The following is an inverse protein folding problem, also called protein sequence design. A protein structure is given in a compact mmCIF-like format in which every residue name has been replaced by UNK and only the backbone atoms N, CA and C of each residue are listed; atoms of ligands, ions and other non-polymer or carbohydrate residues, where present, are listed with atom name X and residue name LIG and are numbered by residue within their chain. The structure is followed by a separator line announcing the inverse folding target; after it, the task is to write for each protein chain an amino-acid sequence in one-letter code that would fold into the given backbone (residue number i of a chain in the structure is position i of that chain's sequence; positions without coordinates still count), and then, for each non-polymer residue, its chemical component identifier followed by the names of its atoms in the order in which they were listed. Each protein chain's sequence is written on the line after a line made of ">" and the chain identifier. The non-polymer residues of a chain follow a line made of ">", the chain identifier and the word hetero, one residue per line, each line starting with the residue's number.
data_IF_924913839987
#
_entry.id   IF_924913839987
#
_cell.length_a   1.000
_cell.length_b   1.000
_cell.length_c   1.000
_cell.angle_alpha   90.00
_cell.angle_beta   90.00
_cell.angle_gamma   90.00
#
_symmetry.space_group_name_H-M   'P 1'
#
loop_
_entity.id
_entity.type
_entity.pdbx_description
1 polymer ?
#
# COMPACT_ATOMS: atom_id res chain seq x y z
N UNK A 1 -3.12 -23.63 41.10
CA UNK A 1 -3.51 -23.48 39.70
C UNK A 1 -3.35 -22.38 38.98
N UNK A 2 -2.31 -22.44 37.99
CA UNK A 2 -1.18 -21.65 37.63
C UNK A 2 -2.19 -21.03 35.96
N UNK A 3 -3.10 -19.91 35.83
CA UNK A 3 -3.40 -19.63 34.54
C UNK A 3 -2.56 -18.82 34.15
N UNK A 4 -1.89 -18.88 33.29
CA UNK A 4 -0.68 -17.99 32.32
C UNK A 4 -1.23 -18.26 31.04
N UNK A 5 -1.38 -16.33 30.86
CA UNK A 5 -1.15 -16.15 29.22
C UNK A 5 -2.56 -15.52 29.19
N UNK A 6 -3.02 -14.50 29.56
CA UNK A 6 -3.74 -13.35 28.78
C UNK A 6 -2.62 -13.13 27.40
N UNK A 7 -2.62 -13.19 26.29
CA UNK A 7 -2.28 -13.61 24.89
C UNK A 7 -2.76 -12.94 24.05
N UNK A 8 -4.15 -11.58 24.42
CA UNK A 8 -4.88 -11.10 23.02
C UNK A 8 -3.75 -10.53 22.44
N UNK A 9 -2.73 -10.73 21.55
CA UNK A 9 -2.16 -10.62 20.48
C UNK A 9 -3.38 -9.93 19.35
N UNK A 10 -3.72 -8.06 20.39
CA UNK A 10 -4.09 -7.21 19.67
C UNK A 10 -2.83 -6.64 18.87
N UNK A 11 -3.01 -7.17 17.32
CA UNK A 11 -2.32 -6.71 16.22
C UNK A 11 -2.39 -5.18 15.76
N UNK A 12 -3.12 -4.13 16.54
CA UNK A 12 -3.57 -3.13 16.32
C UNK A 12 -2.69 -2.22 15.75
N UNK A 13 -2.61 -2.11 14.44
CA UNK A 13 -1.05 -1.44 14.08
C UNK A 13 -1.55 -0.55 13.07
N UNK A 14 -2.04 0.73 14.48
CA UNK A 14 -2.56 1.92 14.08
C UNK A 14 -1.24 3.21 14.16
N UNK A 15 -1.16 3.33 13.15
CA UNK A 15 0.21 3.80 12.41
C UNK A 15 -0.03 5.10 13.42
N UNK A 16 0.83 5.29 14.25
CA UNK A 16 1.18 6.99 15.20
C UNK A 16 1.95 7.81 14.27
N UNK A 17 1.23 8.71 13.66
CA UNK A 17 2.21 9.57 13.41
C UNK A 17 1.46 11.69 12.98
N UNK A 18 1.95 11.98 14.32
CA UNK A 18 1.43 13.02 14.33
C UNK A 18 1.17 13.65 15.59
N UNK A 19 1.52 14.38 16.34
CA UNK A 19 0.90 15.06 17.76
C UNK A 19 -0.05 16.25 16.77
N UNK A 20 -1.27 16.22 17.33
CA UNK A 20 -1.82 17.48 17.67
C UNK A 20 -3.02 17.20 19.06
N UNK A 21 -3.10 18.29 19.83
CA UNK A 21 -3.83 18.28 21.06
C UNK A 21 -5.04 19.14 20.24
N UNK A 22 -6.13 18.39 19.97
CA UNK A 22 -7.50 19.14 20.36
C UNK A 22 -8.63 17.90 21.14
N UNK A 23 -9.44 18.13 22.35
CA UNK A 23 -10.35 17.59 22.52
C UNK A 23 -11.72 17.84 21.83
N UNK A 24 -11.78 17.24 20.53
CA UNK A 24 -13.76 17.14 20.22
C UNK A 24 -13.90 15.79 20.15
N UNK A 25 -15.50 16.02 21.25
CA UNK A 25 -16.08 15.04 21.66
C UNK A 25 -17.22 15.07 19.70
N UNK A 26 -16.79 14.23 19.05
CA UNK A 26 -17.88 14.04 18.18
C UNK A 26 -18.53 12.44 17.98
N UNK A 27 -19.49 12.66 18.49
CA UNK A 27 -20.47 11.16 17.89
C UNK A 27 -20.73 11.02 16.62
N UNK A 28 -21.63 10.26 16.43
CA UNK A 28 -21.04 9.45 15.02
C UNK A 28 -21.01 10.06 13.62
N UNK A 29 -19.79 10.27 13.16
CA UNK A 29 -20.29 10.24 11.95
C UNK A 29 -19.54 8.86 11.22
N UNK A 30 -20.89 8.19 11.17
CA UNK A 30 -20.35 7.03 10.10
C UNK A 30 -20.42 7.31 9.12
N UNK A 31 -18.85 8.08 8.48
CA UNK A 31 -18.82 8.10 6.85
C UNK A 31 -18.68 6.58 6.89
N UNK A 32 -19.64 6.20 5.85
CA UNK A 32 -19.59 5.24 5.00
C UNK A 32 -18.87 5.19 4.27
N UNK A 33 -17.55 5.40 4.59
CA UNK A 33 -16.78 5.20 3.08
C UNK A 33 -16.44 3.60 3.01
N UNK A 34 -17.07 3.44 2.09
CA UNK A 34 -16.67 1.68 2.41
C UNK A 34 -15.29 1.34 2.02
N UNK A 35 -14.92 0.67 3.17
CA UNK A 35 -13.26 -0.09 3.52
C UNK A 35 -13.14 -0.61 2.20
N UNK A 36 -12.02 -0.34 1.34
CA UNK A 36 -11.30 -0.42 0.43
C UNK A 36 -10.26 -1.98 0.89
N UNK A 37 -11.07 -3.24 1.28
CA UNK A 37 -10.84 -4.54 1.25
C UNK A 37 -9.92 -5.15 0.31
N UNK A 38 -8.83 -5.99 0.94
CA UNK A 38 -8.07 -6.47 0.01
C UNK A 38 -8.42 -8.02 -0.15
N UNK A 39 -9.06 -8.53 -1.77
CA UNK A 39 -9.58 -9.74 -1.87
C UNK A 39 -8.77 -10.90 -1.79
N UNK A 40 -7.09 -10.17 -1.91
CA UNK A 40 -6.05 -11.46 -1.97
C UNK A 40 -5.54 -11.54 -0.49
N UNK A 41 -5.98 -10.67 0.32
CA UNK A 41 -5.31 -10.49 1.79
C UNK A 41 -6.43 -10.46 2.90
N UNK A 42 -6.53 -10.98 3.51
CA UNK A 42 -7.62 -11.18 4.86
C UNK A 42 -7.47 -10.22 5.78
N UNK A 43 -7.95 -9.39 6.35
CA UNK A 43 -7.78 -8.13 7.43
C UNK A 43 -7.20 -7.20 6.57
N UNK A 44 -6.81 -7.24 5.39
CA UNK A 44 -6.49 -5.92 4.90
C UNK A 44 -7.38 -5.05 4.75
N UNK A 45 -7.50 -3.44 4.86
CA UNK A 45 -8.03 -2.77 4.80
C UNK A 45 -7.80 -1.32 4.11
N UNK A 46 -8.01 -0.69 3.20
CA UNK A 46 -7.33 0.67 2.99
C UNK A 46 -8.81 1.75 2.97
N UNK A 47 -8.51 3.04 3.81
CA UNK A 47 -9.24 4.08 3.37
C UNK A 47 -9.61 4.56 2.36
N UNK A 48 -8.65 4.55 1.54
CA UNK A 48 -9.04 4.99 0.04
C UNK A 48 -8.78 4.19 -1.36
N UNK A 49 -9.05 4.21 -2.41
CA UNK A 49 -9.24 3.08 -3.44
C UNK A 49 -7.56 3.40 -4.09
N UNK A 50 -7.27 3.91 -4.58
CA UNK A 50 -5.63 4.15 -4.72
C UNK A 50 -4.53 3.40 -3.87
N UNK A 51 -5.09 3.51 -2.70
CA UNK A 51 -3.85 2.40 -1.50
C UNK A 51 -4.25 1.55 -1.81
N UNK A 52 -5.63 0.92 -1.83
CA UNK A 52 -5.53 -0.69 -2.33
C UNK A 52 -5.41 -1.52 -3.42
N UNK A 53 -5.32 -0.48 -4.69
CA UNK A 53 -4.95 -0.46 -6.08
C UNK A 53 -3.11 -0.43 -6.09
N UNK A 54 -2.70 0.27 -5.39
CA UNK A 54 -1.14 0.10 -5.08
C UNK A 54 -0.69 -1.17 -4.31
N UNK A 55 -1.43 -1.60 -3.24
CA UNK A 55 -1.11 -2.67 -2.21
C UNK A 55 -1.36 -4.49 -3.31
N UNK A 56 -3.00 -4.04 -4.16
CA UNK A 56 -3.05 -5.29 -5.16
C UNK A 56 -1.73 -5.01 -6.32
N UNK A 57 -1.54 -3.83 -7.15
CA UNK A 57 -0.73 -3.68 -7.97
C UNK A 57 1.27 -4.45 -7.37
N UNK A 58 1.24 -4.44 -6.08
CA UNK A 58 2.53 -4.78 -5.75
C UNK A 58 2.64 -5.89 -4.71
N UNK A 59 1.90 -7.07 -4.94
CA UNK A 59 1.67 -7.97 -4.08
C UNK A 59 0.98 -9.00 -4.84
N UNK A 60 -0.10 -8.58 -5.04
CA UNK A 60 -0.79 -9.91 -6.13
C UNK A 60 -1.12 -9.45 -7.46
N UNK A 61 -0.69 -8.51 -7.91
CA UNK A 61 -0.67 -8.18 -9.38
C UNK A 61 0.56 -9.08 -10.19
N UNK A 62 0.31 -10.25 -11.33
CA UNK A 62 1.63 -10.20 -11.67
C UNK A 62 1.80 -9.13 -12.85
N UNK A 63 1.34 -8.03 -12.64
CA UNK A 63 1.44 -6.60 -14.00
C UNK A 63 2.84 -5.90 -13.56
N UNK A 64 3.77 -6.26 -14.16
CA UNK A 64 5.19 -5.76 -14.29
C UNK A 64 5.34 -4.85 -15.40
N UNK A 65 5.14 -3.49 -15.32
CA UNK A 65 5.83 -2.76 -16.63
C UNK A 65 7.08 -3.66 -17.00
N UNK A 66 7.02 -3.66 -18.37
CA UNK A 66 8.45 -3.72 -19.00
C UNK A 66 9.18 -2.99 -19.61
N UNK A 67 10.50 -2.48 -19.54
CA UNK A 67 11.21 -1.68 -19.83
C UNK A 67 11.47 -1.94 -21.69
N UNK A 68 10.97 -1.35 -22.76
CA UNK A 68 11.40 -1.61 -24.14
C UNK A 68 12.47 -2.01 -24.48
N UNK A 69 13.31 -1.28 -23.72
CA UNK A 69 14.86 -0.70 -24.11
C UNK A 69 15.40 -1.85 -23.75
N UNK A 70 15.48 -2.60 -22.06
CA UNK A 70 16.50 -3.58 -21.76
C UNK A 70 15.82 -4.44 -21.51
N UNK A 71 14.34 -4.75 -21.18
CA UNK A 71 13.38 -5.92 -21.09
C UNK A 71 13.72 -6.26 -19.62
N UNK A 72 13.88 -4.93 -18.94
CA UNK A 72 14.11 -5.04 -17.33
C UNK A 72 12.59 -5.01 -16.68
N UNK A 73 11.73 -5.64 -15.93
CA UNK A 73 10.56 -5.40 -15.26
C UNK A 73 10.29 -4.95 -13.77
N UNK A 74 9.06 -4.17 -13.61
CA UNK A 74 9.47 -3.55 -12.92
C UNK A 74 7.72 -3.49 -12.22
N UNK A 75 7.45 -3.69 -10.93
CA UNK A 75 5.97 -3.62 -10.33
C UNK A 75 5.50 -2.67 -10.52
N UNK A 76 6.08 -1.60 -10.85
CA UNK A 76 5.04 -0.09 -11.06
C UNK A 76 5.78 1.27 -12.10
N UNK A 77 4.75 1.58 -12.67
CA UNK A 77 5.38 2.57 -13.78
C UNK A 77 6.26 3.78 -13.58
N UNK A 78 5.90 4.21 -12.02
CA UNK A 78 6.91 5.29 -11.73
C UNK A 78 8.61 4.84 -11.75
N UNK A 79 8.49 3.51 -11.32
CA UNK A 79 9.89 3.12 -11.10
C UNK A 79 10.55 2.16 -12.78
N UNK A 80 9.52 2.03 -13.75
CA UNK A 80 10.00 1.96 -14.89
C UNK A 80 10.36 3.43 -15.45
N UNK A 81 9.38 4.73 -15.28
CA UNK A 81 9.64 5.61 -15.88
C UNK A 81 10.77 6.64 -15.36
N UNK A 82 11.16 6.24 -14.23
CA UNK A 82 12.40 6.70 -13.20
C UNK A 82 13.96 5.59 -13.86
N UNK A 83 13.70 4.55 -14.36
CA UNK A 83 15.00 3.75 -15.34
C UNK A 83 15.12 4.04 -16.78
N UNK A 84 13.88 4.42 -17.28
CA UNK A 84 13.47 4.47 -18.78
C UNK A 84 14.92 5.71 -19.23
N UNK A 85 15.03 6.74 -18.39
CA UNK A 85 15.55 7.98 -18.38
C UNK A 85 17.12 7.44 -18.32
N UNK A 86 17.54 6.67 -17.21
CA UNK A 86 18.77 5.98 -17.21
C UNK A 86 18.63 5.09 -17.72
N UNK A 87 17.83 4.27 -18.58
CA UNK A 87 18.39 3.24 -18.89
C UNK A 87 19.71 3.10 -20.11
N UNK A 88 20.10 2.24 -19.24
CA UNK A 88 21.86 2.60 -20.82
C UNK A 88 21.16 1.61 -21.87
N UNK A 89 20.58 1.00 -22.12
CA UNK A 89 20.27 0.64 -23.72
C UNK A 89 18.77 1.38 -23.98
N UNK A 90 18.71 2.38 -23.66
CA UNK A 90 17.65 3.51 -23.95
C UNK A 90 18.72 3.89 -25.13
N UNK A 91 18.05 4.28 -26.60
CA UNK A 91 18.89 5.04 -27.82
C UNK A 91 19.26 6.43 -27.26
N UNK A 92 20.03 6.78 -27.01
CA UNK A 92 20.93 8.30 -26.21
C UNK A 92 20.40 9.12 -27.76
N UNK A 93 19.45 9.86 -27.95
CA UNK A 93 19.09 10.70 -28.92
C UNK A 93 20.25 11.52 -29.51
N UNK A 94 20.76 11.53 -30.19
CA UNK A 94 21.86 12.12 -30.88
C UNK A 94 21.62 13.55 -31.14
#
# INVERSE_FOLDING_TARGET
>A
MPTQHTGTHVYSSTYSGGAASSSQETSPHASSSTPHTCPNCPGVTFARRHDLQRHIQSLHSDFQVRCHYCGKTYAREDSLKRHSKSCPQAPRGG
#
